data_IF_580566091460
#
_entry.id   IF_580566091460
#
_cell.length_a   1.000
_cell.length_b   1.000
_cell.length_c   1.000
_cell.angle_alpha   90.00
_cell.angle_beta   90.00
_cell.angle_gamma   90.00
#
_symmetry.space_group_name_H-M   'P 1'
#
loop_
_entity.id
_entity.type
_entity.pdbx_description
1 polymer ?
#
# COMPACT_ATOMS: atom_id res chain seq x y z
N UNK A 1 -25.00 -20.16 -33.50
CA UNK A 1 -23.14 -19.40 -33.68
C UNK A 1 -23.76 -18.24 -33.25
N UNK A 2 -24.88 -16.98 -32.88
CA UNK A 2 -25.07 -15.82 -32.39
C UNK A 2 -24.53 -16.02 -30.85
N UNK A 3 -24.56 -16.98 -30.12
CA UNK A 3 -24.54 -16.76 -28.74
C UNK A 3 -23.49 -16.91 -28.32
N UNK A 4 -22.74 -17.89 -28.97
CA UNK A 4 -21.08 -17.94 -28.38
C UNK A 4 -20.10 -16.46 -28.65
N UNK A 5 -20.26 -16.07 -29.61
CA UNK A 5 -19.40 -14.44 -29.62
C UNK A 5 -20.23 -13.77 -28.78
N UNK A 6 -20.99 -13.44 -27.87
CA UNK A 6 -21.73 -13.09 -26.98
C UNK A 6 -20.61 -13.28 -25.26
N UNK A 7 -20.50 -14.50 -25.36
CA UNK A 7 -19.76 -15.54 -23.99
C UNK A 7 -18.55 -14.58 -24.19
N UNK A 8 -17.94 -14.44 -25.61
CA UNK A 8 -16.41 -14.37 -25.69
C UNK A 8 -16.21 -12.72 -25.21
N UNK A 9 -17.07 -11.89 -25.90
CA UNK A 9 -16.99 -10.78 -25.52
C UNK A 9 -17.47 -10.48 -23.94
N UNK A 10 -17.74 -11.17 -23.69
CA UNK A 10 -18.24 -10.89 -21.66
C UNK A 10 -16.64 -10.90 -20.74
N UNK A 11 -15.87 -12.41 -21.72
CA UNK A 11 -14.66 -12.20 -20.85
C UNK A 11 -13.74 -11.35 -21.45
N UNK A 12 -13.38 -10.66 -22.17
CA UNK A 12 -12.68 -8.84 -22.40
C UNK A 12 -12.85 -7.86 -21.96
N UNK A 13 -14.31 -8.42 -21.19
CA UNK A 13 -14.72 -6.94 -20.50
C UNK A 13 -14.62 -7.53 -19.03
N UNK A 14 -13.69 -8.42 -18.51
CA UNK A 14 -12.48 -8.32 -16.70
C UNK A 14 -11.50 -7.08 -17.40
N UNK A 15 -11.62 -6.02 -17.21
CA UNK A 15 -11.03 -4.81 -16.79
C UNK A 15 -9.44 -5.29 -16.28
N UNK A 16 -8.30 -4.00 -17.43
CA UNK A 16 -6.84 -4.37 -16.68
C UNK A 16 -7.15 -3.94 -15.20
N UNK A 17 -7.46 -5.64 -14.46
CA UNK A 17 -6.54 -5.13 -13.24
C UNK A 17 -5.16 -5.19 -12.57
N UNK A 18 -5.26 -4.20 -11.97
CA UNK A 18 -3.98 -4.60 -11.41
C UNK A 18 -3.33 -5.35 -10.76
N UNK A 19 -2.10 -6.20 -10.92
CA UNK A 19 -1.40 -7.92 -10.76
C UNK A 19 -0.90 -7.00 -9.33
N UNK A 20 -0.51 -7.36 -8.32
CA UNK A 20 0.34 -7.27 -6.84
C UNK A 20 0.64 -8.77 -6.25
N UNK A 21 2.14 -8.74 -6.15
CA UNK A 21 2.48 -9.64 -5.06
C UNK A 21 2.42 -9.68 -4.19
N UNK A 22 1.99 -8.31 -3.20
CA UNK A 22 1.22 -8.56 -2.19
C UNK A 22 -0.14 -8.85 -2.28
N UNK A 23 -0.21 -9.90 -1.20
CA UNK A 23 -2.48 -10.10 -1.78
C UNK A 23 -3.07 -9.10 -0.38
N UNK A 24 -4.12 -8.95 -1.00
CA UNK A 24 -5.17 -7.99 -0.47
C UNK A 24 -5.33 -8.64 1.04
N UNK A 25 -5.65 -8.13 2.15
CA UNK A 25 -5.58 -9.27 3.29
C UNK A 25 -6.65 -8.26 3.81
N UNK A 26 -7.81 -8.87 4.35
CA UNK A 26 -9.11 -8.02 5.40
C UNK A 26 -8.25 -8.11 6.50
N UNK A 27 -8.87 -6.84 7.04
CA UNK A 27 -8.79 -7.10 8.48
C UNK A 27 -10.18 -7.28 9.05
N UNK A 28 -10.27 -7.65 10.04
CA UNK A 28 -11.14 -8.46 11.05
C UNK A 28 -12.35 -6.67 11.53
N UNK A 29 -12.77 -6.80 11.04
CA UNK A 29 -14.09 -5.30 11.68
C UNK A 29 -14.69 -5.80 13.14
N UNK A 30 -14.22 -5.06 14.25
CA UNK A 30 -14.84 -5.00 15.57
C UNK A 30 -14.22 -5.28 16.69
N UNK A 31 -12.59 -5.54 16.38
CA UNK A 31 -11.37 -5.87 17.16
C UNK A 31 -11.26 -4.52 18.14
N UNK A 32 -10.81 -4.55 19.20
CA UNK A 32 -10.69 -3.30 20.30
C UNK A 32 -9.34 -2.45 19.66
N UNK A 33 -9.63 -1.01 19.26
CA UNK A 33 -8.53 -0.58 18.57
C UNK A 33 -7.09 -0.40 19.54
N UNK A 34 -6.12 -0.81 18.78
CA UNK A 34 -4.64 -0.79 18.89
C UNK A 34 -4.71 1.08 19.88
N UNK A 35 -3.50 1.04 21.16
CA UNK A 35 -2.77 2.34 21.05
C UNK A 35 -2.68 3.31 20.11
N UNK A 36 -2.34 4.22 20.13
CA UNK A 36 -2.17 5.23 19.25
C UNK A 36 -0.57 5.36 18.74
N UNK A 37 -0.04 5.74 17.91
CA UNK A 37 1.24 5.47 17.34
C UNK A 37 1.89 6.75 16.43
N UNK A 38 3.07 7.58 16.87
CA UNK A 38 3.70 7.97 16.08
C UNK A 38 4.46 8.01 14.49
N UNK A 39 4.08 7.83 13.68
CA UNK A 39 4.58 7.16 12.55
C UNK A 39 5.62 8.29 11.71
N UNK A 40 7.24 7.68 11.79
CA UNK A 40 7.96 8.66 11.29
C UNK A 40 8.09 8.34 10.08
N UNK A 41 8.45 8.48 8.56
CA UNK A 41 8.51 8.65 7.57
C UNK A 41 9.96 8.92 6.70
N UNK A 42 11.00 8.55 6.49
CA UNK A 42 12.09 8.83 5.72
C UNK A 42 11.88 9.29 4.60
N UNK A 43 10.74 9.09 3.69
CA UNK A 43 10.46 9.91 2.42
C UNK A 43 8.97 10.37 2.75
N UNK A 44 9.68 11.73 2.77
CA UNK A 44 8.85 13.13 2.97
C UNK A 44 7.75 12.77 1.77
N UNK A 45 7.95 12.80 0.88
CA UNK A 45 6.64 12.94 -0.54
C UNK A 45 5.03 11.86 -0.02
N UNK A 46 5.67 10.36 0.75
CA UNK A 46 4.86 9.46 0.56
C UNK A 46 4.75 9.65 1.96
N UNK A 47 4.82 10.26 3.22
CA UNK A 47 4.55 10.41 4.50
C UNK A 47 3.02 10.64 4.88
N UNK A 48 2.43 11.40 4.32
CA UNK A 48 1.41 11.80 4.85
C UNK A 48 0.53 10.07 4.02
N UNK A 49 0.32 10.37 3.03
CA UNK A 49 -0.08 9.36 2.26
C UNK A 49 -0.10 7.90 3.03
N UNK A 50 0.96 7.71 3.90
CA UNK A 50 0.96 5.97 4.18
C UNK A 50 0.11 6.26 5.32
N UNK A 51 0.82 7.43 6.20
CA UNK A 51 -0.33 7.91 7.62
C UNK A 51 -1.57 7.90 7.48
N UNK A 52 -1.98 8.28 6.39
CA UNK A 52 -3.56 8.48 6.20
C UNK A 52 -4.06 6.89 5.75
N UNK A 53 -3.60 6.14 4.88
CA UNK A 53 -3.54 4.59 4.72
C UNK A 53 -3.48 4.07 5.82
N UNK A 54 -3.05 3.95 6.82
CA UNK A 54 -3.01 3.50 8.54
C UNK A 54 -3.96 3.87 9.34
N UNK A 55 -4.61 5.50 8.85
CA UNK A 55 -5.60 5.29 10.01
C UNK A 55 -6.67 4.66 8.64
N UNK A 56 -6.49 4.94 7.67
CA UNK A 56 -7.76 4.34 6.83
C UNK A 56 -8.10 2.41 7.46
N UNK A 57 -6.98 2.23 7.33
CA UNK A 57 -7.08 0.49 8.50
C UNK A 57 -7.88 0.54 9.60
N UNK A 58 -8.27 1.49 10.19
CA UNK A 58 -8.93 1.42 11.59
C UNK A 58 -8.75 0.59 12.30
N UNK A 59 -7.30 0.04 12.40
CA UNK A 59 -6.80 -1.14 13.39
C UNK A 59 -6.02 0.14 14.71
N UNK A 60 -5.84 1.04 14.19
CA UNK A 60 -4.81 2.15 15.54
C UNK A 60 -5.98 3.05 15.68
N UNK A 61 -5.82 3.35 16.99
CA UNK A 61 -6.78 4.38 17.51
C UNK A 61 -6.74 5.76 17.16
N UNK A 62 -5.56 6.10 17.07
CA UNK A 62 -5.07 7.24 16.37
C UNK A 62 -3.33 7.38 15.69
N UNK A 63 -3.27 7.69 14.71
CA UNK A 63 -1.43 7.60 14.13
C UNK A 63 -1.70 9.34 13.91
N UNK A 64 -0.48 9.82 14.81
CA UNK A 64 -0.20 10.76 14.71
C UNK A 64 1.15 10.94 13.76
N UNK A 65 1.78 11.97 13.73
CA UNK A 65 3.33 12.45 13.03
C UNK A 65 4.13 13.23 14.00
N UNK A 66 5.19 12.06 13.44
CA UNK A 66 6.60 12.82 14.67
C UNK A 66 7.09 11.81 15.30
N UNK A 67 7.66 12.13 16.69
CA UNK A 67 8.76 11.01 17.76
C UNK A 67 7.79 11.17 18.86
N UNK A 68 7.62 9.94 19.19
CA UNK A 68 6.40 9.65 20.04
C UNK A 68 7.28 10.22 21.69
N UNK A 69 6.68 10.46 22.09
CA UNK A 69 6.70 11.04 23.84
C UNK A 69 6.98 10.06 24.76
N UNK A 70 8.06 9.94 25.49
CA UNK A 70 8.34 8.37 26.88
C UNK A 70 8.17 7.44 26.42
N UNK A 71 6.76 6.44 26.83
CA UNK A 71 6.58 5.14 26.88
C UNK A 71 5.52 5.05 25.39
N UNK A 72 5.13 6.26 24.64
CA UNK A 72 4.43 6.07 23.71
C UNK A 72 5.12 5.08 22.69
N UNK A 73 4.37 4.26 21.75
CA UNK A 73 4.59 3.52 20.73
C UNK A 73 5.06 4.55 18.85
N UNK A 74 5.93 4.04 18.91
CA UNK A 74 6.77 5.07 17.68
C UNK A 74 6.94 3.88 16.45
N UNK A 75 6.68 3.75 15.34
CA UNK A 75 6.84 3.64 14.12
C UNK A 75 7.85 4.27 13.39
N UNK A 76 8.79 4.10 13.17
CA UNK A 76 9.86 4.48 12.12
C UNK A 76 9.62 3.42 10.55
N UNK A 77 9.59 4.37 9.79
CA UNK A 77 9.09 3.57 8.37
C UNK A 77 10.33 4.09 7.28
N UNK A 78 11.19 2.86 6.57
CA UNK A 78 11.90 3.49 5.48
C UNK A 78 11.14 2.83 4.12
N UNK A 79 10.85 3.89 3.16
CA UNK A 79 10.07 3.36 2.46
C UNK A 79 10.92 4.22 0.83
N UNK A 80 11.02 2.76 0.31
CA UNK A 80 11.69 2.87 -0.96
C UNK A 80 10.84 2.65 -2.40
N UNK A 81 10.50 3.05 -2.97
CA UNK A 81 9.82 3.29 -4.08
C UNK A 81 10.26 3.42 -5.51
N UNK A 82 10.22 2.66 -6.18
CA UNK A 82 10.96 3.11 -7.60
C UNK A 82 9.56 2.52 -8.52
N UNK A 83 9.33 3.79 -9.35
CA UNK A 83 8.50 3.67 -10.53
C UNK A 83 9.21 3.65 -11.86
N UNK A 84 8.95 1.96 -12.49
CA UNK A 84 9.38 1.84 -13.24
C UNK A 84 8.54 2.30 -14.90
N UNK A 85 9.40 2.85 -15.96
CA UNK A 85 8.55 3.35 -16.75
C UNK A 85 8.74 2.38 -18.01
N UNK A 86 7.79 2.51 -18.77
CA UNK A 86 7.97 1.60 -20.17
C UNK A 86 8.88 1.52 -21.27
N UNK A 87 9.48 0.49 -21.79
CA UNK A 87 10.98 0.87 -22.25
C UNK A 87 10.49 2.07 -23.33
N UNK A 88 11.12 3.12 -24.15
CA UNK A 88 11.06 4.15 -24.86
C UNK A 88 10.33 3.74 -26.44
N UNK A 89 11.02 2.34 -27.15
CA UNK A 89 10.14 2.36 -28.37
C UNK A 89 8.81 1.64 -28.38
N UNK A 90 8.14 1.36 -26.96
CA UNK A 90 6.51 0.93 -26.77
C UNK A 90 6.20 2.54 -26.99
N UNK A 91 6.63 3.22 -26.12
CA UNK A 91 5.98 4.19 -26.06
C UNK A 91 6.00 5.15 -27.61
N UNK A 92 7.16 4.98 -27.97
CA UNK A 92 6.81 5.93 -29.42
C UNK A 92 5.80 4.85 -30.17
N UNK A 93 5.70 3.49 -30.46
CA UNK A 93 4.37 2.83 -30.66
C UNK A 93 3.14 3.05 -30.43
N UNK A 94 3.34 3.27 -28.82
CA UNK A 94 2.10 4.14 -28.42
C UNK A 94 1.90 5.25 -28.96
N UNK A 95 2.44 6.13 -29.09
CA UNK A 95 2.43 7.57 -30.10
C UNK A 95 1.83 7.39 -31.06
N UNK A 96 2.74 6.39 -31.91
CA UNK A 96 2.39 6.12 -33.77
C UNK A 96 0.77 5.55 -33.69
N UNK A 97 0.12 4.71 -32.79
CA UNK A 97 -1.33 4.24 -32.72
C UNK A 97 -2.01 5.35 -32.03
N UNK A 98 -1.88 6.85 -31.76
CA UNK A 98 -2.77 7.50 -31.41
C UNK A 98 -2.84 7.13 -29.84
N UNK A 99 -1.94 7.05 -28.94
CA UNK A 99 -2.53 6.23 -27.70
C UNK A 99 -3.33 5.01 -27.78
N UNK A 100 -3.49 4.93 -28.40
CA UNK A 100 -4.67 3.42 -28.75
C UNK A 100 -3.68 2.11 -28.24
N UNK A 101 -2.56 1.92 -27.94
CA UNK A 101 -1.52 0.87 -27.56
C UNK A 101 -1.45 1.21 -25.98
N UNK A 102 -2.04 0.54 -24.71
CA UNK A 102 -1.98 0.73 -23.36
C UNK A 102 -0.04 0.50 -22.73
N UNK A 103 -0.02 0.81 -21.66
CA UNK A 103 1.58 0.38 -21.29
C UNK A 103 1.52 -0.14 -20.25
N UNK A 104 2.31 -1.07 -19.60
CA UNK A 104 2.31 -1.64 -18.30
C UNK A 104 3.20 -0.63 -17.81
N UNK A 105 2.75 0.04 -16.43
CA UNK A 105 3.44 0.79 -15.50
C UNK A 105 3.66 -0.38 -14.47
N UNK A 106 4.92 0.18 -13.33
CA UNK A 106 5.20 -1.03 -12.43
C UNK A 106 5.72 -0.43 -11.77
N UNK A 107 5.35 -0.70 -10.49
CA UNK A 107 5.99 0.07 -9.19
C UNK A 107 5.94 -0.90 -8.02
N UNK A 108 7.48 -0.93 -7.85
CA UNK A 108 8.73 -1.94 -7.12
C UNK A 108 8.57 -0.93 -5.37
N UNK A 109 8.00 -1.36 -5.03
CA UNK A 109 7.76 -0.73 -2.96
C UNK A 109 7.93 -1.47 -2.10
N UNK A 110 9.64 -1.21 -1.59
CA UNK A 110 10.36 -1.81 -0.47
C UNK A 110 9.82 -0.92 0.67
N UNK A 111 8.93 -1.40 1.72
CA UNK A 111 8.67 -0.68 3.10
C UNK A 111 9.40 -1.33 4.43
N UNK A 112 9.99 -0.92 5.15
CA UNK A 112 10.25 -1.76 6.61
C UNK A 112 9.83 -0.31 7.60
N UNK A 113 8.95 -1.37 8.22
CA UNK A 113 8.77 -0.86 10.37
C UNK A 113 9.02 -1.06 10.77
N UNK A 114 9.75 -0.24 11.47
CA UNK A 114 10.72 -0.56 12.74
C UNK A 114 9.68 -0.11 14.36
N UNK A 115 8.89 -1.06 14.95
CA UNK A 115 8.46 -0.61 16.21
C UNK A 115 9.13 -0.10 17.10
N UNK A 116 8.83 0.81 17.77
CA UNK A 116 9.68 1.27 19.39
C UNK A 116 8.30 1.43 20.42
N UNK A 117 8.75 1.40 21.14
CA UNK A 117 8.37 1.41 22.67
C UNK A 117 9.35 2.69 23.86
N UNK A 118 9.68 4.24 23.66
CA UNK A 118 10.78 4.79 24.02
C UNK A 118 11.58 4.53 23.61
N UNK A 119 12.70 3.56 24.33
CA UNK A 119 14.07 3.73 23.29
C UNK A 119 14.36 1.65 22.57
N UNK A 120 13.29 1.58 23.32
CA UNK A 120 13.42 -0.27 23.22
C UNK A 120 12.79 -0.61 21.65
N UNK A 121 13.23 -1.18 21.25
CA UNK A 121 13.06 -1.51 19.48
C UNK A 121 12.27 -2.99 19.58
N UNK A 122 11.15 -3.09 19.56
CA UNK A 122 9.91 -3.94 19.38
C UNK A 122 10.22 -5.06 18.61
N UNK A 123 9.67 -4.60 17.53
CA UNK A 123 9.77 -5.56 16.21
C UNK A 123 10.19 -4.44 15.00
N UNK A 124 10.84 -5.33 14.21
CA UNK A 124 10.86 -5.06 12.31
C UNK A 124 10.28 -5.63 11.65
N UNK A 125 9.11 -5.05 11.02
CA UNK A 125 8.71 -5.66 9.53
C UNK A 125 9.04 -5.09 8.65
N UNK A 126 9.12 -5.91 7.47
CA UNK A 126 9.66 -6.23 5.76
C UNK A 126 8.86 -6.42 5.13
N UNK A 127 8.04 -5.36 3.89
CA UNK A 127 7.11 -5.80 3.01
C UNK A 127 7.51 -5.43 1.51
N UNK A 128 7.87 -5.78 1.11
CA UNK A 128 8.19 -5.92 -0.56
C UNK A 128 6.63 -5.96 -1.31
N UNK A 129 6.33 -5.07 -2.37
CA UNK A 129 4.98 -5.30 -3.24
C UNK A 129 5.25 -4.68 -4.17
N UNK A 130 5.22 -5.59 -5.56
CA UNK A 130 5.34 -5.15 -7.02
C UNK A 130 3.95 -5.16 -7.69
N UNK A 131 3.47 -3.62 -7.82
CA UNK A 131 1.81 -3.47 -8.58
C UNK A 131 2.44 -2.91 -9.81
N UNK A 132 1.56 -3.35 -11.05
CA UNK A 132 1.98 -4.19 -12.44
C UNK A 132 0.41 -3.67 -12.94
N UNK A 133 0.44 -2.60 -13.55
CA UNK A 133 -0.51 -2.59 -14.77
C UNK A 133 -0.43 -1.92 -15.93
N UNK A 134 -1.33 -2.66 -16.60
CA UNK A 134 -1.51 -1.69 -17.89
C UNK A 134 -2.23 -0.50 -18.49
N UNK A 135 -1.91 0.82 -18.57
CA UNK A 135 -2.75 2.01 -18.53
C UNK A 135 -2.31 2.90 -19.80
N UNK A 136 -3.02 3.60 -19.83
CA UNK A 136 -3.22 4.81 -21.10
C UNK A 136 -2.34 5.47 -20.82
N UNK A 137 -1.44 6.13 -21.66
CA UNK A 137 -0.08 6.67 -21.53
C UNK A 137 -0.71 8.08 -20.73
N UNK A 138 -1.57 8.68 -21.11
CA UNK A 138 -2.04 10.38 -20.49
C UNK A 138 -2.65 9.70 -19.16
N UNK A 139 -2.86 8.54 -18.69
CA UNK A 139 -3.01 7.93 -17.08
C UNK A 139 -2.05 8.30 -16.33
N UNK A 140 -1.91 9.36 -15.21
CA UNK A 140 -1.12 9.50 -13.88
C UNK A 140 -0.87 8.89 -13.43
N UNK A 141 -1.29 7.73 -13.31
CA UNK A 141 -0.93 6.39 -12.16
C UNK A 141 -1.21 6.38 -10.84
N UNK A 142 -1.75 7.42 -10.45
CA UNK A 142 -1.86 7.71 -8.97
C UNK A 142 -2.83 6.94 -7.99
N UNK A 143 -3.75 6.23 -8.87
CA UNK A 143 -3.86 5.37 -8.46
C UNK A 143 -3.54 4.08 -8.05
N UNK A 144 -2.57 3.20 -8.85
CA UNK A 144 -1.61 2.26 -8.55
C UNK A 144 -0.48 2.78 -7.20
N UNK A 145 -0.02 3.95 -7.46
CA UNK A 145 0.51 4.15 -6.20
C UNK A 145 -0.20 4.05 -4.90
N UNK A 146 -1.55 4.46 -4.94
CA UNK A 146 -2.23 4.75 -3.54
C UNK A 146 -2.33 2.79 -3.55
N UNK A 147 -3.38 2.66 -4.25
CA UNK A 147 -3.41 1.02 -4.47
C UNK A 147 -2.05 0.62 -3.45
N UNK A 148 -0.63 0.22 -3.87
CA UNK A 148 0.43 0.06 -3.71
C UNK A 148 0.50 0.25 -1.74
N UNK A 149 0.74 1.44 -1.47
CA UNK A 149 0.75 2.04 -0.01
C UNK A 149 -0.42 1.73 0.82
N UNK A 150 -1.24 1.16 0.22
CA UNK A 150 -2.75 0.66 1.24
C UNK A 150 -2.29 -0.75 1.43
N UNK A 151 -2.17 -1.61 0.36
CA UNK A 151 -1.96 -2.98 0.55
C UNK A 151 -1.00 -3.19 1.82
N UNK A 152 0.45 -2.39 1.92
CA UNK A 152 1.57 -2.26 2.78
C UNK A 152 1.04 -2.15 3.96
N UNK A 153 0.32 -0.68 4.01
CA UNK A 153 -0.20 -0.18 5.54
C UNK A 153 -1.52 -1.54 5.93
N UNK A 154 -1.88 -1.71 5.25
CA UNK A 154 -3.30 -3.00 5.95
C UNK A 154 -2.33 -4.66 6.08
N UNK A 155 -1.21 -5.29 5.35
CA UNK A 155 -0.42 -6.22 5.69
C UNK A 155 0.50 -5.62 7.19
N UNK A 156 0.74 -4.79 7.64
CA UNK A 156 1.73 -3.97 8.64
C UNK A 156 0.51 -3.87 10.04
N UNK A 157 -0.46 -2.91 9.76
CA UNK A 157 -1.69 -3.09 10.56
C UNK A 157 -2.13 -4.72 11.31
N UNK A 158 -2.14 -5.23 10.16
CA UNK A 158 -2.95 -6.85 10.49
C UNK A 158 -1.79 -7.74 11.42
N UNK A 159 -0.52 -7.61 10.78
CA UNK A 159 0.67 -8.42 11.57
C UNK A 159 0.80 -7.60 12.96
N UNK A 160 0.80 -6.22 13.30
CA UNK A 160 0.81 -5.75 14.37
C UNK A 160 -0.18 -6.26 15.45
N UNK A 161 -1.43 -6.19 14.93
CA UNK A 161 -2.54 -6.71 15.74
C UNK A 161 -2.55 -8.17 16.12
N UNK A 162 -2.20 -8.92 15.01
CA UNK A 162 -1.61 -10.60 15.34
C UNK A 162 -0.60 -10.67 16.62
N UNK A 163 0.35 -9.75 16.36
CA UNK A 163 1.43 -9.77 17.05
C UNK A 163 1.13 -9.58 18.67
N UNK A 164 0.55 -8.66 19.11
CA UNK A 164 -0.19 -8.28 19.98
C UNK A 164 0.92 -7.39 21.00
N UNK A 165 1.84 -6.41 20.07
CA UNK A 165 3.00 -5.93 20.66
C UNK A 165 2.17 -4.46 21.36
N UNK A 166 1.12 -4.01 20.07
CA UNK A 166 0.78 -2.76 21.22
C UNK A 166 -0.80 -3.02 21.94
N UNK A 167 -0.70 -3.05 22.77
CA UNK A 167 -1.72 -3.53 23.17
C UNK A 167 -3.33 -2.48 22.78
N UNK A 168 -4.31 -3.45 23.24
CA UNK A 168 -5.75 -2.81 22.80
C UNK A 168 -5.82 -1.14 23.94
N UNK A 169 -6.53 -0.42 23.57
CA UNK A 169 -6.44 0.96 24.00
C UNK A 169 -7.60 1.04 25.09
N UNK A 170 -8.32 -0.20 25.69
CA UNK A 170 -8.64 -0.24 26.61
C UNK A 170 -8.26 -1.52 27.78
N UNK A 171 -7.00 -2.12 27.32
CA UNK A 171 -6.28 -3.11 28.09
C UNK A 171 -5.66 -2.60 29.23
N UNK A 172 -5.21 -1.01 28.92
CA UNK A 172 -4.75 -0.61 30.47
C UNK A 172 -5.73 -0.03 31.51
N UNK A 173 -6.00 -1.35 32.40
CA UNK A 173 -6.39 -1.23 33.55
C UNK A 173 -5.55 -1.31 34.75
#
# INVERSE_FOLDING_TARGET
MKKIIALTAATLLTGCTATNTLPERALADGQDYLMPIHVMVDDPMNSSTLRNHLRQTGVFRDVQTGTAKGDEYSVQVKLNMQREFPPFPVVLLSCATLFMLPLSKEYNTEAEFSVYQGDKRLKQYSYRNTTQKYTWLLDQGGELEGQNLSRIARAFAQDVQHDHLIPASGAAQ
#
